data_IF_565956982291
#
_entry.id   IF_565956982291
#
_cell.length_a   1.000
_cell.length_b   1.000
_cell.length_c   1.000
_cell.angle_alpha   90.00
_cell.angle_beta   90.00
_cell.angle_gamma   90.00
#
_symmetry.space_group_name_H-M   'P 1'
#
loop_
_entity.id
_entity.type
_entity.pdbx_description
1 polymer ?
#
# COMPACT_ATOMS: atom_id res chain seq x y z
N UNK A 1 19.43 -84.19 -36.33
CA UNK A 1 18.93 -83.88 -35.07
C UNK A 1 18.90 -82.03 -35.11
N UNK A 2 17.70 -81.87 -35.11
CA UNK A 2 16.93 -80.91 -35.42
C UNK A 2 16.76 -79.83 -34.06
N UNK A 3 17.08 -78.62 -34.54
CA UNK A 3 16.54 -77.56 -33.19
C UNK A 3 15.30 -76.94 -33.98
N UNK A 4 14.10 -76.67 -33.59
CA UNK A 4 12.62 -76.20 -34.27
C UNK A 4 13.13 -74.62 -33.25
N UNK A 5 13.39 -73.11 -33.91
CA UNK A 5 13.18 -72.20 -33.77
C UNK A 5 11.14 -71.43 -33.92
N UNK A 6 10.60 -71.57 -33.14
CA UNK A 6 9.13 -70.99 -33.01
C UNK A 6 9.25 -69.55 -33.59
N UNK A 7 8.88 -68.56 -34.39
CA UNK A 7 8.66 -67.15 -34.46
C UNK A 7 7.13 -66.51 -33.38
N UNK A 8 7.83 -66.00 -32.54
CA UNK A 8 6.98 -64.89 -31.50
C UNK A 8 6.42 -64.01 -32.34
N UNK A 9 5.00 -63.89 -32.47
CA UNK A 9 4.04 -62.88 -32.96
C UNK A 9 4.36 -62.26 -32.05
N UNK A 10 5.23 -60.57 -32.85
CA UNK A 10 5.36 -59.23 -32.27
C UNK A 10 3.76 -58.92 -32.22
N UNK A 11 2.61 -58.66 -31.68
CA UNK A 11 1.59 -57.80 -31.58
C UNK A 11 1.91 -56.30 -31.73
N UNK A 12 1.89 -56.06 -32.62
CA UNK A 12 1.94 -54.30 -32.88
C UNK A 12 0.52 -53.39 -32.38
N UNK A 13 0.65 -53.27 -31.25
CA UNK A 13 -0.42 -52.01 -31.16
C UNK A 13 0.05 -50.99 -31.94
N UNK A 14 -0.62 -50.81 -33.08
CA UNK A 14 -1.24 -49.84 -33.78
C UNK A 14 -1.84 -48.69 -32.51
N UNK A 15 -1.53 -48.16 -32.26
CA UNK A 15 -2.77 -47.08 -31.52
C UNK A 15 -2.59 -46.11 -32.14
N UNK A 16 -4.11 -46.07 -33.21
CA UNK A 16 -4.47 -45.12 -34.10
C UNK A 16 -5.60 -44.23 -32.78
N UNK A 17 -4.61 -43.36 -33.21
CA UNK A 17 -5.09 -42.33 -32.17
C UNK A 17 -5.87 -40.93 -33.17
N UNK A 18 -7.01 -41.58 -32.37
CA UNK A 18 -8.03 -41.06 -33.35
C UNK A 18 -7.97 -39.11 -33.69
N UNK A 19 -7.34 -38.95 -34.41
CA UNK A 19 -7.59 -37.55 -35.08
C UNK A 19 -8.62 -36.77 -35.29
N UNK A 20 -9.54 -36.10 -34.55
CA UNK A 20 -10.35 -35.71 -34.30
C UNK A 20 -11.00 -35.08 -33.11
N UNK A 21 -10.18 -35.43 -31.88
CA UNK A 21 -10.81 -34.33 -30.93
C UNK A 21 -9.90 -32.83 -31.54
N UNK A 22 -10.33 -31.95 -31.88
CA UNK A 22 -10.24 -30.43 -32.23
C UNK A 22 -10.50 -30.01 -30.75
N UNK A 23 -9.37 -29.65 -29.78
CA UNK A 23 -9.53 -29.07 -28.16
C UNK A 23 -10.51 -28.10 -29.11
N UNK A 24 -11.41 -27.37 -28.25
CA UNK A 24 -11.96 -26.40 -28.68
C UNK A 24 -11.08 -24.54 -28.91
N UNK A 25 -11.45 -24.21 -29.67
CA UNK A 25 -10.01 -23.16 -29.36
C UNK A 25 -10.64 -22.02 -28.66
N UNK A 26 -9.42 -21.71 -27.66
CA UNK A 26 -9.51 -21.12 -25.83
C UNK A 26 -10.60 -19.90 -26.57
N UNK A 27 -11.55 -19.67 -25.55
CA UNK A 27 -12.64 -18.66 -25.40
C UNK A 27 -11.76 -17.18 -24.87
N UNK A 28 -12.66 -16.12 -24.93
CA UNK A 28 -11.94 -14.89 -25.17
C UNK A 28 -11.40 -14.61 -23.80
N UNK A 29 -12.21 -15.59 -22.92
CA UNK A 29 -12.53 -15.59 -20.78
C UNK A 29 -11.42 -16.00 -20.67
N UNK A 30 -10.90 -17.13 -21.38
CA UNK A 30 -10.01 -18.61 -21.38
C UNK A 30 -8.49 -17.04 -20.92
N UNK A 31 -8.38 -17.19 -22.27
CA UNK A 31 -6.98 -16.04 -22.81
C UNK A 31 -7.00 -15.29 -21.51
N UNK A 32 -8.09 -14.12 -21.19
CA UNK A 32 -8.19 -13.27 -20.09
C UNK A 32 -7.74 -13.71 -19.00
N UNK A 33 -8.03 -14.85 -18.07
CA UNK A 33 -8.12 -15.78 -17.05
C UNK A 33 -6.39 -15.97 -17.30
N UNK A 34 -5.85 -16.42 -17.85
CA UNK A 34 -4.40 -16.95 -17.89
C UNK A 34 -3.57 -15.87 -18.20
N UNK A 35 -3.79 -14.56 -18.90
CA UNK A 35 -3.40 -13.52 -18.63
C UNK A 35 -3.04 -12.70 -17.05
N UNK A 36 -4.33 -12.36 -16.36
CA UNK A 36 -4.61 -12.46 -15.23
C UNK A 36 -3.40 -13.04 -14.66
N UNK A 37 -3.40 -14.47 -14.38
CA UNK A 37 -2.45 -15.40 -13.56
C UNK A 37 -0.77 -14.88 -13.48
N UNK A 38 -0.81 -14.91 -15.14
CA UNK A 38 0.89 -13.85 -15.50
C UNK A 38 0.90 -12.48 -15.22
N UNK A 39 -0.04 -11.66 -14.96
CA UNK A 39 0.07 -10.23 -14.35
C UNK A 39 0.17 -10.54 -12.41
N UNK A 40 -0.47 -11.47 -11.89
CA UNK A 40 -0.40 -11.85 -10.56
C UNK A 40 1.35 -12.28 -10.29
N UNK A 41 2.01 -12.70 -11.49
CA UNK A 41 3.18 -12.92 -10.88
C UNK A 41 4.30 -11.75 -11.37
N UNK A 42 3.21 -10.73 -11.53
CA UNK A 42 4.17 -9.95 -12.12
C UNK A 42 4.75 -9.93 -13.65
N UNK A 43 4.58 -11.07 -14.67
CA UNK A 43 4.55 -11.17 -15.65
C UNK A 43 4.28 -10.45 -16.67
N UNK A 44 4.12 -9.17 -16.71
CA UNK A 44 3.20 -8.48 -17.40
C UNK A 44 3.38 -8.59 -19.31
N UNK A 45 4.81 -9.00 -19.37
CA UNK A 45 5.16 -9.11 -20.91
C UNK A 45 4.14 -10.47 -21.66
N UNK A 46 4.34 -11.67 -20.81
CA UNK A 46 3.79 -12.93 -20.97
C UNK A 46 1.99 -12.46 -20.93
N UNK A 47 1.62 -11.87 -19.78
CA UNK A 47 0.21 -11.53 -19.51
C UNK A 47 -0.68 -10.92 -21.12
N UNK A 48 0.53 -9.97 -21.71
CA UNK A 48 0.41 -9.28 -23.19
C UNK A 48 0.20 -9.82 -23.84
N UNK A 49 0.83 -10.83 -23.99
CA UNK A 49 0.91 -12.21 -25.04
C UNK A 49 0.25 -12.74 -25.06
N UNK A 50 -0.54 -12.92 -24.05
CA UNK A 50 -1.44 -13.79 -23.99
C UNK A 50 -2.78 -13.41 -24.47
N UNK A 51 -3.13 -12.22 -24.38
CA UNK A 51 -4.26 -11.27 -24.32
C UNK A 51 -3.93 -11.39 -26.04
N UNK A 52 -2.91 -10.67 -26.48
CA UNK A 52 -2.82 -10.75 -27.91
C UNK A 52 -2.97 -11.97 -28.68
N UNK A 53 -2.84 -12.95 -28.25
CA UNK A 53 -3.18 -14.26 -28.65
C UNK A 53 -4.71 -14.71 -28.73
N UNK A 54 -4.83 -13.90 -27.73
CA UNK A 54 -7.01 -14.32 -27.40
C UNK A 54 -7.18 -13.03 -28.88
N UNK A 55 -7.00 -11.66 -28.98
CA UNK A 55 -7.50 -10.69 -30.09
C UNK A 55 -7.17 -10.96 -31.21
N UNK A 56 -6.04 -12.05 -31.23
CA UNK A 56 -6.42 -12.61 -33.21
C UNK A 56 -7.58 -13.07 -33.22
N UNK A 57 -8.33 -14.01 -32.63
CA UNK A 57 -9.24 -14.60 -32.49
C UNK A 57 -10.16 -13.71 -32.53
N UNK A 58 -10.10 -12.66 -31.36
CA UNK A 58 -11.69 -11.71 -31.69
C UNK A 58 -11.02 -10.34 -30.87
N UNK A 59 -10.49 -9.94 -32.44
CA UNK A 59 -9.85 -8.36 -32.09
C UNK A 59 -11.01 -7.09 -31.54
N UNK A 60 -12.23 -7.28 -31.66
CA UNK A 60 -12.64 -6.02 -30.69
C UNK A 60 -13.66 -7.12 -29.76
N UNK A 61 -12.85 -7.68 -28.69
CA UNK A 61 -13.18 -7.54 -27.75
C UNK A 61 -12.62 -6.83 -26.50
N UNK A 62 -13.87 -6.33 -26.11
CA UNK A 62 -13.66 -5.55 -24.90
C UNK A 62 -13.18 -5.27 -23.59
N UNK A 63 -13.16 -6.97 -23.40
CA UNK A 63 -12.79 -7.49 -22.19
C UNK A 63 -11.33 -7.65 -22.23
N UNK A 64 -10.87 -8.33 -23.23
CA UNK A 64 -9.34 -8.37 -23.70
C UNK A 64 -8.67 -6.94 -23.57
N UNK A 65 -9.42 -5.58 -24.54
CA UNK A 65 -8.77 -4.88 -24.74
C UNK A 65 -8.84 -4.15 -23.45
N UNK A 66 -9.57 -4.16 -23.00
CA UNK A 66 -9.83 -3.22 -21.17
C UNK A 66 -8.69 -4.35 -20.38
N UNK A 67 -8.10 -5.28 -20.20
CA UNK A 67 -7.34 -6.18 -19.34
C UNK A 67 -5.96 -5.89 -20.25
N UNK A 68 -5.60 -5.73 -21.31
CA UNK A 68 -4.60 -5.38 -21.92
C UNK A 68 -4.13 -3.97 -21.50
N UNK A 69 -5.16 -3.14 -21.27
CA UNK A 69 -4.88 -1.62 -20.86
C UNK A 69 -4.27 -1.94 -19.52
N UNK A 70 -5.08 -2.24 -18.51
CA UNK A 70 -4.56 -2.47 -17.20
C UNK A 70 -3.17 -3.20 -17.42
N UNK A 71 -3.02 -4.40 -17.99
CA UNK A 71 -1.74 -4.75 -17.87
C UNK A 71 -0.79 -3.67 -18.42
N UNK A 72 -0.75 -2.68 -19.48
CA UNK A 72 0.32 -1.76 -19.65
C UNK A 72 0.11 -1.03 -18.15
N UNK A 73 -0.92 -0.17 -17.81
CA UNK A 73 -0.59 0.45 -16.64
C UNK A 73 0.20 0.04 -15.46
N UNK A 74 -0.14 -1.77 -15.34
CA UNK A 74 0.48 -2.36 -14.23
C UNK A 74 2.09 -2.00 -14.62
N UNK A 75 2.42 -2.67 -15.90
CA UNK A 75 3.89 -2.33 -16.40
C UNK A 75 4.69 -0.77 -16.35
N UNK A 76 3.70 0.03 -16.24
CA UNK A 76 3.86 1.26 -16.07
C UNK A 76 4.06 1.83 -18.01
N UNK A 77 3.43 1.46 -18.62
CA UNK A 77 3.38 2.35 -20.23
C UNK A 77 2.33 2.47 -19.95
N UNK A 78 2.15 3.71 -20.06
CA UNK A 78 0.74 4.52 -20.15
C UNK A 78 0.47 4.52 -21.43
N UNK A 79 1.34 4.85 -22.68
CA UNK A 79 1.44 5.09 -24.03
C UNK A 79 0.76 4.14 -24.86
N UNK A 80 1.01 2.77 -24.33
CA UNK A 80 0.51 1.66 -24.95
C UNK A 80 -1.07 1.42 -24.04
N UNK A 81 -0.79 0.99 -22.87
CA UNK A 81 -2.23 1.21 -22.24
C UNK A 81 -3.52 2.15 -22.96
N UNK A 82 -2.86 3.44 -22.79
CA UNK A 82 -3.56 4.31 -23.78
C UNK A 82 -4.31 4.22 -25.12
N UNK A 83 -3.55 3.44 -25.97
CA UNK A 83 -3.71 2.76 -27.35
C UNK A 83 -4.95 1.29 -27.21
N UNK A 84 -4.21 0.73 -26.07
CA UNK A 84 -5.59 -0.76 -25.79
C UNK A 84 -6.75 0.53 -25.44
N UNK A 85 -6.87 0.99 -24.57
CA UNK A 85 -7.88 1.85 -24.13
C UNK A 85 -9.19 2.10 -24.60
N UNK A 86 -8.07 2.90 -25.90
CA UNK A 86 -9.18 3.66 -26.94
C UNK A 86 -9.75 2.79 -27.63
N UNK A 87 -9.32 1.72 -28.49
CA UNK A 87 -9.45 0.41 -28.90
C UNK A 87 -11.06 -0.20 -28.22
N UNK A 88 -10.64 -0.24 -27.18
CA UNK A 88 -12.07 -1.12 -26.18
C UNK A 88 -13.43 0.02 -25.97
N UNK A 89 -12.72 1.57 -26.00
CA UNK A 89 -13.84 2.61 -25.95
C UNK A 89 -14.18 2.30 -27.21
N UNK A 90 -13.65 2.23 -28.88
CA UNK A 90 -14.13 2.25 -30.25
C UNK A 90 -15.35 0.96 -30.26
N UNK A 91 -14.82 0.15 -29.48
CA UNK A 91 -15.63 -1.87 -29.76
C UNK A 91 -16.60 -1.23 -28.87
N UNK A 92 -16.88 -1.18 -27.38
CA UNK A 92 -18.29 -0.38 -26.98
C UNK A 92 -17.96 0.45 -25.61
N UNK A 93 -18.35 1.73 -26.08
CA UNK A 93 -18.46 3.41 -25.73
C UNK A 93 -18.62 3.40 -24.58
N UNK A 94 -20.04 2.67 -24.68
CA UNK A 94 -20.76 2.57 -23.00
C UNK A 94 -20.52 1.64 -22.07
N UNK A 95 -19.66 0.96 -22.18
CA UNK A 95 -18.55 -0.11 -21.19
C UNK A 95 -17.83 0.61 -20.40
N UNK A 96 -18.52 0.24 -18.77
CA UNK A 96 -17.71 0.90 -17.89
C UNK A 96 -16.68 0.63 -17.85
N UNK A 97 -15.81 -0.38 -17.66
CA UNK A 97 -14.50 -0.94 -17.94
C UNK A 97 -14.10 -0.56 -18.77
N UNK A 98 -13.91 -0.24 -20.37
CA UNK A 98 -13.24 0.33 -21.23
C UNK A 98 -12.96 1.97 -20.98
N UNK A 99 -14.36 2.74 -20.25
CA UNK A 99 -14.04 4.33 -20.02
C UNK A 99 -12.96 4.34 -18.54
N UNK A 100 -13.63 3.45 -17.49
CA UNK A 100 -12.54 3.66 -16.21
C UNK A 100 -10.63 3.19 -16.98
N UNK A 101 -10.16 2.09 -17.52
CA UNK A 101 -8.91 2.38 -18.34
C UNK A 101 -8.30 3.12 -19.07
N UNK A 102 -9.46 3.98 -19.47
CA UNK A 102 -8.78 4.94 -20.47
C UNK A 102 -8.49 6.22 -19.52
N UNK A 103 -9.71 6.58 -18.64
CA UNK A 103 -9.30 7.63 -17.93
C UNK A 103 -8.12 7.43 -17.46
N UNK A 104 -7.78 6.19 -16.69
CA UNK A 104 -6.45 6.00 -15.97
C UNK A 104 -5.26 6.11 -17.16
N UNK A 105 -5.80 5.54 -17.97
CA UNK A 105 -4.50 5.64 -19.00
C UNK A 105 -3.89 7.03 -19.59
N UNK A 106 -5.26 7.96 -19.59
CA UNK A 106 -5.09 9.45 -20.20
C UNK A 106 -4.32 10.24 -18.49
N UNK A 107 -4.40 9.70 -17.37
CA UNK A 107 -4.30 10.72 -16.57
C UNK A 107 -2.85 10.31 -16.60
N UNK A 108 -2.21 8.54 -16.21
CA UNK A 108 -1.00 8.54 -16.51
C UNK A 108 -0.32 9.50 -17.95
N UNK A 109 -0.55 9.29 -19.20
CA UNK A 109 -0.30 10.08 -20.25
C UNK A 109 -0.10 12.06 -19.59
N UNK A 110 -0.54 12.22 -18.67
CA UNK A 110 -0.86 13.49 -17.88
C UNK A 110 -1.61 14.61 -18.57
N UNK A 111 -2.44 13.79 -19.65
CA UNK A 111 -3.89 14.60 -20.45
C UNK A 111 -4.78 14.90 -19.17
N UNK A 112 -4.68 15.36 -18.32
CA UNK A 112 -5.79 15.82 -17.39
C UNK A 112 -7.07 15.89 -17.90
N UNK A 113 -7.24 16.88 -18.76
CA UNK A 113 -8.36 17.77 -19.09
C UNK A 113 -9.59 16.72 -19.63
N UNK A 114 -8.51 15.94 -20.26
CA UNK A 114 -9.47 14.47 -21.27
C UNK A 114 -9.60 13.42 -19.89
N UNK A 115 -9.09 13.59 -19.32
CA UNK A 115 -8.81 12.33 -17.98
C UNK A 115 -10.50 12.63 -17.21
N UNK A 116 -10.26 14.15 -16.92
CA UNK A 116 -11.98 14.66 -16.10
C UNK A 116 -12.80 14.51 -17.07
N UNK A 117 -12.96 14.85 -17.77
CA UNK A 117 -14.05 14.24 -19.01
C UNK A 117 -14.42 13.13 -19.23
N UNK A 118 -13.86 12.24 -19.32
CA UNK A 118 -14.14 10.61 -19.15
C UNK A 118 -14.81 10.49 -17.64
N UNK A 119 -14.00 10.86 -16.69
CA UNK A 119 -14.16 10.54 -15.30
C UNK A 119 -15.54 10.97 -14.97
N UNK A 120 -16.26 12.14 -15.44
CA UNK A 120 -17.15 12.84 -15.40
C UNK A 120 -18.45 11.90 -16.32
N UNK A 121 -18.08 11.53 -17.20
CA UNK A 121 -19.06 10.83 -18.30
C UNK A 121 -19.30 9.50 -17.06
N UNK A 122 -18.28 8.77 -16.96
CA UNK A 122 -18.17 7.67 -15.88
C UNK A 122 -19.71 8.27 -14.84
N UNK A 123 -19.82 9.00 -14.00
CA UNK A 123 -19.61 9.71 -12.77
C UNK A 123 -21.76 10.25 -13.02
N UNK A 124 -21.84 10.35 -14.15
CA UNK A 124 -23.07 10.90 -15.06
C UNK A 124 -23.80 9.84 -15.73
N UNK A 125 -22.98 8.76 -16.38
CA UNK A 125 -24.06 7.71 -17.07
C UNK A 125 -24.31 6.77 -16.11
N UNK A 126 -23.49 6.21 -14.64
CA UNK A 126 -23.54 5.14 -13.70
C UNK A 126 -23.85 6.01 -12.26
N UNK A 127 -24.84 6.85 -12.07
CA UNK A 127 -24.92 7.31 -11.17
C UNK A 127 -25.40 6.71 -9.70
N UNK A 128 -26.32 5.39 -10.08
CA UNK A 128 -26.16 4.13 -9.31
C UNK A 128 -25.39 3.06 -8.98
N UNK A 129 -23.89 3.21 -9.72
CA UNK A 129 -23.37 2.00 -9.36
C UNK A 129 -22.28 2.44 -8.83
N UNK A 130 -21.82 1.57 -7.35
CA UNK A 130 -21.02 1.84 -6.93
C UNK A 130 -19.27 1.96 -6.91
N UNK A 131 -19.17 1.29 -8.13
CA UNK A 131 -18.00 0.78 -8.49
C UNK A 131 -17.68 2.24 -9.31
N UNK A 132 -18.71 2.71 -10.32
CA UNK A 132 -18.63 3.51 -11.03
C UNK A 132 -18.14 5.22 -10.80
N UNK A 133 -18.96 5.49 -9.04
CA UNK A 133 -18.70 6.37 -8.41
C UNK A 133 -17.73 6.84 -7.74
N UNK A 134 -17.26 5.19 -6.51
CA UNK A 134 -16.26 5.47 -6.40
C UNK A 134 -14.83 5.64 -7.35
N UNK A 135 -14.96 4.58 -8.31
CA UNK A 135 -13.31 4.62 -9.20
C UNK A 135 -13.87 6.24 -10.09
N UNK A 136 -14.83 6.57 -10.76
CA UNK A 136 -14.95 7.71 -11.11
C UNK A 136 -14.59 9.33 -9.97
N UNK A 137 -14.76 8.97 -9.30
CA UNK A 137 -14.16 10.20 -7.90
C UNK A 137 -12.46 10.13 -8.11
N UNK A 138 -12.49 8.92 -7.63
CA UNK A 138 -10.47 8.77 -7.54
C UNK A 138 -10.29 9.23 -9.02
N UNK A 139 -10.37 9.23 -9.83
CA UNK A 139 -9.89 9.72 -11.76
C UNK A 139 -10.53 11.35 -11.67
N UNK A 140 -11.42 11.27 -11.55
CA UNK A 140 -11.43 13.16 -11.10
C UNK A 140 -10.67 13.71 -10.49
N UNK A 141 -10.42 13.54 -9.17
CA UNK A 141 -10.05 13.71 -8.29
C UNK A 141 -8.26 13.89 -8.73
N UNK A 142 -7.82 12.50 -9.61
CA UNK A 142 -6.29 12.56 -10.13
C UNK A 142 -6.20 13.37 -10.81
N UNK A 143 -7.06 13.93 -11.84
CA UNK A 143 -6.93 14.62 -12.70
C UNK A 143 -7.76 16.12 -13.03
N UNK A 144 -8.59 16.76 -11.84
CA UNK A 144 -9.34 17.72 -11.68
C UNK A 144 -9.79 18.02 -10.27
N UNK A 145 -9.26 17.92 -9.07
CA UNK A 145 -9.61 17.70 -8.01
C UNK A 145 -10.52 18.73 -7.37
N UNK A 146 -11.62 18.96 -6.70
CA UNK A 146 -12.35 19.87 -6.27
C UNK A 146 -13.61 18.88 -5.22
N UNK A 147 -14.58 19.98 -5.18
CA UNK A 147 -16.30 19.38 -4.36
C UNK A 147 -16.60 18.04 -5.54
N UNK A 148 -16.62 18.47 -6.78
CA UNK A 148 -16.98 17.31 -7.51
C UNK A 148 -16.84 16.32 -7.11
N UNK A 149 -15.47 15.96 -7.13
CA UNK A 149 -14.91 14.86 -6.69
C UNK A 149 -14.75 13.95 -5.37
N UNK A 150 -15.16 15.17 -4.60
CA UNK A 150 -15.67 14.50 -2.74
C UNK A 150 -16.69 14.23 -2.96
N UNK A 151 -18.15 14.69 -3.70
CA UNK A 151 -19.40 14.40 -3.97
C UNK A 151 -19.53 13.42 -4.38
N UNK A 152 -18.69 13.14 -5.26
CA UNK A 152 -18.57 11.22 -6.21
C UNK A 152 -18.07 10.55 -4.75
N UNK A 153 -16.93 11.01 -4.06
CA UNK A 153 -16.26 10.06 -3.52
C UNK A 153 -17.70 9.55 -2.29
N UNK A 154 -18.21 10.46 -1.90
CA UNK A 154 -19.34 10.72 -0.73
C UNK A 154 -20.25 9.63 -1.52
N UNK A 155 -20.96 9.73 -2.62
CA UNK A 155 -21.96 8.99 -3.24
C UNK A 155 -21.67 7.61 -3.51
N UNK A 156 -20.08 7.03 -3.51
CA UNK A 156 -19.72 6.09 -3.52
C UNK A 156 -20.02 5.16 -2.34
N UNK A 157 -19.15 5.94 -1.22
CA UNK A 157 -19.74 5.47 0.10
C UNK A 157 -21.23 5.28 0.50
N UNK A 158 -21.91 6.01 0.18
CA UNK A 158 -23.70 6.32 0.52
C UNK A 158 -23.99 5.05 -0.48
N UNK A 159 -23.63 4.73 -1.73
CA UNK A 159 -24.23 3.43 -2.54
C UNK A 159 -23.49 2.28 -1.93
N UNK A 160 -22.62 2.30 -1.54
CA UNK A 160 -21.76 0.65 -0.97
C UNK A 160 -20.93 1.23 0.36
N UNK A 161 -21.61 1.24 1.43
CA UNK A 161 -20.71 2.17 2.36
C UNK A 161 -20.54 0.77 3.89
N UNK A 162 -20.35 -0.74 3.00
CA UNK A 162 -19.46 -1.64 3.52
C UNK A 162 -18.64 -2.24 2.61
N UNK A 163 -18.01 -1.50 1.99
CA UNK A 163 -16.87 -1.59 0.63
C UNK A 163 -15.56 -0.72 1.07
N UNK A 164 -14.86 -1.64 1.62
CA UNK A 164 -13.95 -0.37 2.02
C UNK A 164 -12.90 0.49 1.15
N UNK A 165 -12.81 -0.19 0.23
CA UNK A 165 -12.28 0.17 -1.16
C UNK A 165 -13.02 1.99 -1.47
N UNK A 166 -14.27 2.09 -1.65
CA UNK A 166 -15.34 3.12 -1.29
C UNK A 166 -15.21 4.48 -0.15
N UNK A 167 -14.62 3.79 1.20
CA UNK A 167 -14.00 4.74 1.82
C UNK A 167 -12.19 5.06 1.84
N UNK A 168 -11.69 4.32 1.42
CA UNK A 168 -10.31 4.26 0.91
C UNK A 168 -10.13 5.68 -0.33
N UNK A 169 -11.27 5.64 -1.09
CA UNK A 169 -11.36 6.52 -2.28
C UNK A 169 -11.63 7.80 -1.48
N UNK A 170 -12.73 7.78 -0.56
CA UNK A 170 -13.14 9.09 0.30
C UNK A 170 -11.96 10.01 0.94
N UNK A 171 -11.21 8.63 1.43
CA UNK A 171 -9.77 9.30 2.41
C UNK A 171 -8.81 10.29 1.47
N UNK A 172 -8.75 9.13 0.13
CA UNK A 172 -7.87 9.95 -0.78
C UNK A 172 -7.92 11.36 -1.53
N UNK A 173 -9.39 11.36 -1.83
CA UNK A 173 -10.03 12.62 -2.29
C UNK A 173 -9.69 13.70 -1.27
N UNK A 174 -10.63 13.37 0.39
CA UNK A 174 -10.10 14.42 1.20
C UNK A 174 -9.06 14.92 1.57
N UNK A 175 -7.60 13.87 1.08
CA UNK A 175 -6.38 14.35 1.60
C UNK A 175 -5.96 15.39 0.82
N UNK A 176 -6.25 14.87 -0.80
CA UNK A 176 -5.70 15.84 -1.83
C UNK A 176 -6.53 17.51 -1.65
N UNK A 177 -8.11 17.35 -0.89
CA UNK A 177 -8.39 18.84 -0.87
C UNK A 177 -8.25 18.97 0.60
N UNK A 178 -7.19 18.53 1.37
CA UNK A 178 -6.32 18.62 2.77
C UNK A 178 -7.77 18.81 4.20
N UNK A 179 -8.70 18.17 3.48
CA UNK A 179 -9.83 17.84 4.62
C UNK A 179 -8.97 16.65 5.95
N UNK A 180 -7.81 16.78 6.21
CA UNK A 180 -7.06 15.72 6.79
C UNK A 180 -8.06 14.78 7.94
N UNK A 181 -8.69 15.85 9.00
CA UNK A 181 -9.85 14.61 9.70
C UNK A 181 -10.41 14.07 8.69
N UNK A 182 -11.13 14.62 7.64
CA UNK A 182 -12.30 13.83 7.15
C UNK A 182 -11.56 12.77 6.35
N UNK A 183 -10.05 12.95 5.87
CA UNK A 183 -9.63 11.85 5.47
C UNK A 183 -9.17 10.52 5.94
N UNK A 184 -9.15 11.12 7.69
CA UNK A 184 -8.45 10.22 8.85
C UNK A 184 -9.73 9.31 9.10
N UNK A 185 -10.34 9.85 9.34
CA UNK A 185 -12.07 9.47 9.44
C UNK A 185 -12.33 8.03 8.48
N UNK A 186 -12.03 8.81 7.23
CA UNK A 186 -12.65 7.50 6.34
C UNK A 186 -11.63 6.58 5.91
N UNK A 187 -10.48 6.41 6.49
CA UNK A 187 -9.30 5.42 6.08
C UNK A 187 -9.19 4.42 7.34
N UNK A 188 -9.72 5.39 8.60
CA UNK A 188 -9.69 4.13 9.59
C UNK A 188 -11.33 3.07 9.29
N UNK A 189 -12.24 3.94 8.89
CA UNK A 189 -13.35 2.99 8.12
C UNK A 189 -13.06 1.74 7.34
N UNK A 190 -11.90 2.49 6.57
CA UNK A 190 -11.56 1.22 5.57
C UNK A 190 -10.85 0.39 6.13
N UNK A 191 -9.75 1.02 6.52
CA UNK A 191 -9.02 -0.81 7.75
C UNK A 191 -10.11 -1.40 8.44
N UNK A 192 -11.20 -0.69 9.39
CA UNK A 192 -12.04 -1.42 10.07
C UNK A 192 -12.68 -2.16 9.06
N UNK A 193 -13.36 -2.50 8.07
CA UNK A 193 -13.75 -3.10 7.01
C UNK A 193 -12.91 -4.04 6.72
N UNK A 194 -11.83 -3.58 5.64
CA UNK A 194 -10.78 -4.63 5.23
C UNK A 194 -8.92 -4.26 5.96
N UNK A 195 -9.22 -4.97 6.70
CA UNK A 195 -7.37 -4.82 7.40
C UNK A 195 -6.70 -4.57 6.33
N UNK A 196 -6.97 -5.77 4.86
CA UNK A 196 -5.47 -5.62 3.95
C UNK A 196 -5.61 -4.17 3.15
N UNK A 197 -6.35 -3.57 3.86
CA UNK A 197 -6.23 -1.92 3.28
C UNK A 197 -4.80 -1.15 3.47
N UNK A 198 -4.32 -1.70 4.91
CA UNK A 198 -3.16 -1.08 5.01
C UNK A 198 -1.57 -1.78 4.61
N UNK A 199 -1.92 -2.66 3.87
CA UNK A 199 -0.92 -3.25 3.19
C UNK A 199 -0.98 -3.06 1.27
N UNK A 200 -2.18 -2.22 0.75
CA UNK A 200 -2.53 -2.52 -0.55
C UNK A 200 -1.60 -1.71 -1.28
N UNK A 201 -0.61 -0.88 -0.87
CA UNK A 201 0.59 -0.69 -1.93
C UNK A 201 1.08 -1.77 -2.41
N UNK A 202 1.16 -2.73 -1.57
CA UNK A 202 2.11 -3.99 -2.00
C UNK A 202 1.42 -5.00 -3.01
N UNK A 203 0.25 -4.71 -3.10
CA UNK A 203 -1.14 -5.61 -3.72
C UNK A 203 -0.22 -5.75 -5.39
N UNK A 204 -0.03 -6.96 -5.40
CA UNK A 204 0.25 -7.41 -7.23
C UNK A 204 -0.47 -7.50 -8.29
N UNK A 205 -0.85 -7.53 -9.75
CA UNK A 205 -1.10 -7.68 -10.48
C UNK A 205 -2.02 -6.62 -11.06
N UNK A 206 -3.13 -6.94 -11.52
CA UNK A 206 -4.03 -6.00 -12.50
C UNK A 206 -5.76 -6.07 -11.97
N UNK A 207 -5.93 -7.02 -10.93
CA UNK A 207 -7.42 -7.36 -10.47
C UNK A 207 -7.52 -5.89 -9.06
N UNK A 208 -6.32 -5.63 -8.42
CA UNK A 208 -5.96 -5.32 -7.33
C UNK A 208 -5.14 -3.79 -7.81
N UNK A 209 -5.01 -3.35 -9.11
CA UNK A 209 -4.11 -2.27 -9.60
C UNK A 209 -5.06 -0.82 -9.19
N UNK A 210 -6.05 -0.67 -8.83
CA UNK A 210 -7.13 0.78 -8.65
C UNK A 210 -6.59 0.61 -7.09
N UNK A 211 -6.82 -0.17 -6.12
CA UNK A 211 -6.87 -0.16 -4.87
C UNK A 211 -5.16 0.30 -4.35
N UNK A 212 -4.54 -0.66 -5.26
CA UNK A 212 -2.92 -0.02 -5.33
C UNK A 212 -2.65 1.16 -5.20
N UNK A 213 -3.31 1.55 -6.39
CA UNK A 213 -3.09 3.03 -6.78
C UNK A 213 -3.66 4.10 -5.90
N UNK A 214 -4.59 3.75 -4.85
CA UNK A 214 -5.21 4.51 -4.17
C UNK A 214 -4.77 4.85 -3.19
N UNK A 215 -3.86 3.88 -2.67
CA UNK A 215 -3.19 3.47 -1.01
C UNK A 215 -1.55 4.09 -1.28
N UNK A 216 -1.19 3.90 -2.57
CA UNK A 216 0.28 4.44 -2.68
C UNK A 216 -0.07 6.34 -3.08
N UNK A 217 -1.34 6.81 -3.34
CA UNK A 217 -1.32 8.45 -3.19
C UNK A 217 -1.83 8.48 -1.78
N UNK A 218 -2.86 7.41 -1.00
CA UNK A 218 -2.69 8.16 0.19
C UNK A 218 -1.36 8.16 0.96
N UNK A 219 -0.35 7.66 0.95
CA UNK A 219 0.96 7.40 1.55
C UNK A 219 1.55 8.12 1.43
N UNK A 220 1.35 9.11 -0.63
CA UNK A 220 2.50 10.05 -1.00
C UNK A 220 1.87 11.31 -0.40
N UNK A 221 0.58 11.38 -0.31
CA UNK A 221 -0.36 12.66 0.56
C UNK A 221 -0.03 13.10 2.06
N UNK A 222 0.62 11.72 2.30
CA UNK A 222 0.90 11.89 4.03
C UNK A 222 1.75 12.33 4.31
N UNK A 223 2.96 11.76 3.44
CA UNK A 223 4.51 12.12 3.22
C UNK A 223 4.20 13.29 2.98
N UNK A 224 3.92 14.52 1.95
CA UNK A 224 3.83 16.00 1.46
C UNK A 224 3.56 16.57 2.69
N UNK A 225 2.06 15.91 3.54
CA UNK A 225 1.62 16.39 4.64
C UNK A 225 2.86 16.48 5.57
N UNK A 226 3.34 15.49 6.38
CA UNK A 226 4.45 15.45 7.20
C UNK A 226 5.90 16.12 6.61
N UNK A 227 6.09 16.76 5.71
CA UNK A 227 7.11 17.45 5.45
C UNK A 227 6.81 19.37 5.58
N UNK A 228 5.38 19.64 4.91
CA UNK A 228 4.67 20.21 4.97
C UNK A 228 4.78 21.07 6.36
N UNK A 229 4.67 20.04 7.68
CA UNK A 229 4.75 20.65 8.96
C UNK A 229 6.33 20.89 9.70
N UNK A 230 7.08 20.36 9.14
CA UNK A 230 8.71 20.92 9.21
C UNK A 230 9.30 22.33 9.41
N UNK A 231 8.34 22.98 7.82
CA UNK A 231 9.31 24.08 7.21
C UNK A 231 8.07 25.03 7.71
N UNK A 232 6.64 24.84 8.31
CA UNK A 232 6.46 26.04 9.72
C UNK A 232 6.68 25.94 11.17
N UNK A 233 7.91 26.22 11.48
CA UNK A 233 8.04 26.76 12.59
C UNK A 233 7.35 28.11 12.87
N UNK A 234 6.49 28.43 13.84
CA UNK A 234 5.65 29.74 13.76
C UNK A 234 6.90 30.93 13.54
N UNK A 235 6.76 31.47 12.73
CA UNK A 235 7.79 32.73 12.51
C UNK A 235 7.50 33.00 14.14
N UNK A 236 8.65 33.28 14.74
CA UNK A 236 8.93 34.38 16.07
C UNK A 236 7.84 35.67 15.88
N UNK A 237 7.02 36.26 16.41
CA UNK A 237 6.09 37.03 16.35
C UNK A 237 6.33 38.10 15.77
N UNK A 238 6.02 38.21 14.39
CA UNK A 238 5.60 39.37 13.78
C UNK A 238 5.49 40.89 14.39
N UNK A 239 4.28 40.24 15.45
CA UNK A 239 4.54 41.99 16.36
C UNK A 239 5.24 42.00 17.30
N UNK A 240 5.88 41.59 17.81
CA UNK A 240 7.51 41.76 18.48
C UNK A 240 8.46 42.83 17.66
N UNK A 241 8.50 43.31 16.36
CA UNK A 241 9.19 43.82 15.83
C UNK A 241 8.91 45.04 15.02
N UNK A 242 6.85 45.47 15.37
CA UNK A 242 6.75 46.17 15.02
C UNK A 242 6.13 47.34 16.29
N UNK A 243 6.21 46.80 17.14
CA UNK A 243 6.51 48.18 18.16
C UNK A 243 7.18 49.72 18.10
N UNK A 244 7.96 49.59 17.08
CA UNK A 244 8.96 50.74 16.73
C UNK A 244 8.85 51.13 15.32
N UNK A 245 7.81 50.84 14.99
CA UNK A 245 7.44 51.93 13.40
C UNK A 245 6.53 52.48 13.41
N UNK A 246 6.84 54.13 13.33
CA UNK A 246 6.10 54.95 13.32
C UNK A 246 4.97 55.08 12.13
N UNK A 247 3.61 55.34 12.90
CA UNK A 247 2.64 55.76 11.80
C UNK A 247 2.99 56.23 10.14
N UNK A 248 2.58 54.82 9.56
CA UNK A 248 2.11 55.75 7.75
C UNK A 248 0.94 55.80 7.51
N UNK A 249 0.83 56.97 6.60
CA UNK A 249 -0.08 57.44 6.33
C UNK A 249 -0.80 56.41 5.26
N UNK A 250 -2.49 56.14 5.71
CA UNK A 250 -2.94 55.55 4.41
C UNK A 250 -2.96 56.36 3.06
N UNK A 251 -2.72 55.68 2.04
CA UNK A 251 -3.20 55.91 1.03
C UNK A 251 -4.31 55.39 -0.03
N UNK A 252 -4.95 56.11 -0.59
CA UNK A 252 -6.23 55.75 -1.17
C UNK A 252 -7.39 55.90 -0.70
N UNK A 253 -8.54 56.24 -0.36
CA UNK A 253 -10.07 55.45 -0.50
C UNK A 253 -10.15 54.36 -1.93
N UNK A 254 -10.59 53.51 -1.00
CA UNK A 254 -11.32 52.22 -1.47
C UNK A 254 -12.56 52.64 -2.64
N UNK A 255 -12.42 52.24 -4.10
CA UNK A 255 -13.34 52.58 -5.06
C UNK A 255 -15.04 51.84 -3.83
N UNK A 256 -16.15 52.40 -4.28
CA UNK A 256 -17.42 51.70 -3.76
C UNK A 256 -16.87 50.22 -4.26
N UNK A 257 -16.94 49.18 -3.96
CA UNK A 257 -17.48 47.88 -4.24
C UNK A 257 -19.20 47.99 -4.15
N UNK A 258 -19.95 47.48 -4.65
CA UNK A 258 -21.31 47.69 -4.20
C UNK A 258 -21.51 46.25 -3.29
N UNK A 259 -21.75 46.37 -2.19
CA UNK A 259 -21.66 45.05 -1.19
C UNK A 259 -22.24 44.42 -1.77
N UNK A 260 -21.97 42.76 -2.13
CA UNK A 260 -23.23 41.77 -2.48
C UNK A 260 -24.29 41.93 -1.79
N UNK A 261 -25.28 41.55 -2.27
CA UNK A 261 -26.38 41.26 -1.66
C UNK A 261 -26.34 39.80 -0.80
N UNK A 262 -26.65 39.83 0.24
CA UNK A 262 -27.06 38.45 0.90
C UNK A 262 -27.51 37.64 0.19
N UNK A 263 -26.94 37.06 -0.65
CA UNK A 263 -27.31 35.44 -1.27
C UNK A 263 -28.05 34.62 -0.11
N UNK A 264 -29.75 34.50 -0.05
CA UNK A 264 -30.47 34.71 0.82
C UNK A 264 -30.11 32.59 1.48
N UNK A 265 -29.63 32.88 2.47
CA UNK A 265 -28.79 31.00 3.17
C UNK A 265 -30.29 30.54 2.90
N UNK A 266 -30.04 29.54 2.49
CA UNK A 266 -31.02 28.26 1.79
C UNK A 266 -30.79 27.71 3.21
N UNK A 267 -31.53 27.45 4.24
CA UNK A 267 -31.74 26.84 5.61
C UNK A 267 -31.79 25.41 4.69
N UNK A 268 -31.92 25.17 3.72
CA UNK A 268 -32.56 23.26 3.24
C UNK A 268 -31.08 22.92 2.96
N UNK A 269 -29.90 23.55 2.52
CA UNK A 269 -29.12 23.04 2.34
C UNK A 269 -27.75 22.86 3.56
N UNK A 270 -28.03 23.94 4.71
CA UNK A 270 -27.33 23.69 5.73
C UNK A 270 -27.73 22.57 6.54
N UNK A 271 -29.20 22.42 6.66
CA UNK A 271 -29.60 21.25 7.33
C UNK A 271 -29.78 20.29 6.22
N UNK A 272 -29.84 20.10 5.37
CA UNK A 272 -29.19 18.82 4.50
C UNK A 272 -27.36 18.20 4.58
N UNK A 273 -26.67 19.11 4.90
CA UNK A 273 -25.44 18.78 5.13
C UNK A 273 -25.54 18.42 6.65
N UNK A 274 -25.90 19.16 7.50
CA UNK A 274 -26.46 18.65 8.89
C UNK A 274 -26.57 16.81 9.08
N UNK A 275 -27.83 16.83 8.37
CA UNK A 275 -28.38 15.36 8.36
C UNK A 275 -27.57 14.35 7.75
N UNK A 276 -26.47 14.61 6.95
CA UNK A 276 -25.62 13.68 5.85
C UNK A 276 -24.34 13.14 7.05
N UNK A 277 -24.61 14.51 8.61
CA UNK A 277 -23.15 13.93 9.35
C UNK A 277 -23.72 13.29 10.61
N UNK A 278 -24.84 12.94 10.72
CA UNK A 278 -25.86 12.07 11.60
C UNK A 278 -26.12 10.75 11.56
N UNK A 279 -26.06 10.34 9.99
CA UNK A 279 -26.46 9.07 9.60
C UNK A 279 -25.43 7.94 9.28
N UNK A 280 -24.09 8.40 9.85
CA UNK A 280 -22.91 7.40 9.45
C UNK A 280 -22.45 7.51 11.08
N UNK A 281 -22.32 6.15 11.56
CA UNK A 281 -21.94 6.07 12.17
C UNK A 281 -20.12 5.68 12.29
N UNK A 282 -19.64 6.80 12.07
CA UNK A 282 -18.42 7.22 11.62
C UNK A 282 -16.94 6.90 13.43
N UNK A 283 -16.60 5.50 13.14
CA UNK A 283 -16.32 5.63 14.62
C UNK A 283 -14.99 6.35 14.45
N UNK A 284 -14.66 7.11 16.20
CA UNK A 284 -13.86 8.12 16.33
C UNK A 284 -12.51 7.44 16.43
N UNK A 285 -11.71 7.74 14.82
CA UNK A 285 -10.32 6.85 15.29
C UNK A 285 -9.97 7.39 16.52
N UNK A 286 -9.27 6.28 17.05
CA UNK A 286 -8.39 6.26 18.61
C UNK A 286 -6.61 6.77 18.06
N UNK A 287 -6.51 7.33 17.10
CA UNK A 287 -5.03 7.56 16.45
C UNK A 287 -5.20 8.16 15.64
N UNK A 288 -3.79 8.68 15.40
CA UNK A 288 -3.34 9.45 13.85
C UNK A 288 -3.27 8.46 12.83
N UNK A 289 -4.58 9.29 11.54
CA UNK A 289 -4.82 7.72 10.43
C UNK A 289 -3.23 7.34 9.68
N UNK A 290 -2.36 8.28 9.79
CA UNK A 290 -1.00 7.78 8.95
C UNK A 290 -0.25 7.95 10.44
N UNK A 291 -0.28 6.54 11.23
CA UNK A 291 0.83 6.08 12.22
C UNK A 291 1.82 5.29 11.33
N UNK A 292 2.74 6.41 11.77
CA UNK A 292 4.27 6.11 11.12
C UNK A 292 4.82 4.78 12.18
N UNK A 293 3.69 4.92 13.26
CA UNK A 293 4.41 3.77 14.26
C UNK A 293 3.71 2.23 13.99
N UNK A 294 3.01 2.28 13.24
CA UNK A 294 2.75 0.82 12.37
C UNK A 294 3.64 -0.16 12.08
N UNK A 295 4.27 1.17 10.37
CA UNK A 295 5.46 0.68 9.91
C UNK A 295 6.78 0.66 11.06
N UNK A 296 7.09 1.37 11.80
CA UNK A 296 8.01 1.61 12.82
C UNK A 296 7.80 0.20 13.90
N UNK A 297 7.10 -0.50 14.22
CA UNK A 297 6.40 -1.58 15.25
C UNK A 297 7.09 -2.54 14.16
N UNK A 298 6.56 -2.77 13.26
CA UNK A 298 6.78 -3.92 12.18
C UNK A 298 8.33 -3.96 11.77
N UNK A 299 8.96 -2.77 11.58
CA UNK A 299 10.45 -2.32 12.06
C UNK A 299 11.00 -2.72 13.11
N UNK A 300 10.72 -2.67 14.17
CA UNK A 300 10.98 -3.15 15.47
C UNK A 300 10.84 -4.57 15.61
N UNK A 301 9.83 -5.20 15.08
CA UNK A 301 9.50 -5.98 15.32
C UNK A 301 10.43 -7.01 14.52
N UNK A 302 10.54 -7.38 13.31
CA UNK A 302 11.79 -7.12 12.09
C UNK A 302 13.02 -7.62 13.36
N UNK A 303 13.34 -5.98 13.67
CA UNK A 303 14.76 -5.84 14.27
C UNK A 303 14.42 -7.03 15.84
N UNK A 304 13.96 -7.09 16.37
CA UNK A 304 13.83 -8.05 17.29
C UNK A 304 13.97 -9.41 16.84
N UNK A 305 13.42 -10.18 16.17
CA UNK A 305 13.39 -11.43 16.01
C UNK A 305 14.67 -11.78 14.99
N UNK A 306 15.53 -10.52 14.13
CA UNK A 306 17.04 -10.87 13.59
C UNK A 306 18.36 -10.73 14.83
N UNK A 307 17.62 -10.17 15.57
CA UNK A 307 18.88 -9.64 16.93
C UNK A 307 18.80 -10.65 17.74
N UNK A 308 17.58 -10.93 18.20
CA UNK A 308 17.55 -12.20 19.03
C UNK A 308 17.79 -13.66 18.63
N UNK A 309 17.47 -14.03 17.69
CA UNK A 309 18.21 -15.10 16.72
C UNK A 309 19.57 -14.81 16.51
N UNK A 310 20.45 -13.77 16.09
CA UNK A 310 21.79 -13.74 15.85
C UNK A 310 22.25 -13.99 17.28
N UNK A 311 21.55 -13.63 18.44
CA UNK A 311 22.20 -13.62 19.69
C UNK A 311 22.06 -15.47 20.23
N UNK A 312 21.19 -15.99 19.50
CA UNK A 312 20.73 -17.04 19.92
C UNK A 312 21.88 -18.30 18.92
N UNK A 313 22.07 -18.06 17.78
CA UNK A 313 23.09 -18.40 17.14
C UNK A 313 24.67 -18.33 17.57
N UNK A 314 24.87 -17.12 17.85
CA UNK A 314 26.16 -16.71 18.42
C UNK A 314 26.28 -17.93 19.87
N UNK A 315 25.22 -17.77 20.55
CA UNK A 315 25.71 -18.01 22.27
C UNK A 315 25.81 -19.56 21.87
N UNK A 316 24.91 -20.31 20.93
CA UNK A 316 25.19 -21.56 20.40
C UNK A 316 26.44 -21.95 20.38
N UNK A 317 26.92 -20.90 19.52
CA UNK A 317 28.30 -21.22 18.47
C UNK A 317 29.34 -21.52 19.52
N UNK A 318 29.34 -20.08 20.38
CA UNK A 318 30.11 -20.10 21.64
C UNK A 318 30.17 -21.17 22.50
N UNK A 319 29.10 -21.73 22.70
CA UNK A 319 28.88 -22.78 23.65
C UNK A 319 29.96 -24.18 23.05
N UNK A 320 29.67 -24.53 21.63
CA UNK A 320 30.62 -25.42 21.41
C UNK A 320 31.68 -25.36 21.09
N UNK A 321 32.39 -23.88 20.69
CA UNK A 321 33.63 -23.64 20.57
C UNK A 321 34.02 -23.92 22.42
N UNK A 322 33.32 -23.25 23.28
CA UNK A 322 34.12 -23.31 24.47
C UNK A 322 34.36 -24.84 25.28
N UNK A 323 34.25 -25.75 24.56
CA UNK A 323 34.30 -27.26 24.82
C UNK A 323 35.39 -27.77 23.84
N UNK A 324 35.69 -27.07 23.15
CA UNK A 324 36.98 -27.36 21.87
C UNK A 324 38.57 -26.52 22.33
N UNK A 325 38.10 -25.58 22.56
CA UNK A 325 39.03 -24.02 22.99
C UNK A 325 38.66 -22.56 23.85
N UNK A 326 38.75 -23.16 25.19
CA UNK A 326 38.08 -21.72 25.71
C UNK A 326 38.69 -20.41 25.70
N UNK A 327 39.80 -20.70 24.65
CA UNK A 327 40.29 -18.65 25.03
C UNK A 327 39.53 -18.59 23.39
N UNK A 328 39.16 -19.16 22.19
CA UNK A 328 39.06 -19.02 21.19
C UNK A 328 37.37 -18.47 21.50
N UNK A 329 36.78 -19.30 21.81
CA UNK A 329 35.40 -19.32 22.32
C UNK A 329 34.99 -17.54 23.09
N UNK A 330 35.79 -17.71 24.01
CA UNK A 330 35.90 -15.56 24.81
C UNK A 330 36.58 -14.79 23.65
N UNK A 331 37.05 -15.04 22.50
CA UNK A 331 37.46 -14.07 21.22
C UNK A 331 36.03 -13.87 20.60
N UNK A 332 36.11 -15.11 19.90
CA UNK A 332 34.70 -15.20 19.49
C UNK A 332 33.20 -14.20 19.89
N UNK A 333 33.02 -14.82 21.43
CA UNK A 333 31.99 -13.58 22.02
C UNK A 333 32.51 -12.93 21.92
N UNK A 334 33.23 -11.73 22.45
CA UNK A 334 33.54 -10.77 22.28
C UNK A 334 33.41 -9.76 21.00
N UNK A 335 34.19 -11.02 19.89
CA UNK A 335 33.66 -9.80 18.78
C UNK A 335 31.85 -10.40 18.32
N UNK A 336 31.39 -11.07 18.60
CA UNK A 336 30.21 -11.35 18.08
C UNK A 336 29.36 -10.56 18.46
N UNK A 337 29.39 -10.27 20.47
CA UNK A 337 29.02 -9.24 21.20
C UNK A 337 29.04 -7.56 20.42
N UNK A 338 30.29 -7.11 19.71
CA UNK A 338 30.43 -5.98 19.22
C UNK A 338 29.68 -5.67 17.74
N UNK A 339 29.80 -6.66 17.05
CA UNK A 339 28.74 -6.79 15.85
C UNK A 339 27.58 -6.74 16.11
N UNK A 340 26.76 -7.50 16.94
CA UNK A 340 25.67 -7.22 17.42
C UNK A 340 24.98 -6.16 17.68
N UNK A 341 25.96 -6.02 18.90
CA UNK A 341 25.45 -4.31 19.74
C UNK A 341 25.43 -3.11 18.87
N UNK A 342 26.57 -3.25 17.42
CA UNK A 342 26.79 -2.13 16.61
C UNK A 342 25.51 -2.54 15.43
N UNK A 343 25.40 -3.52 14.94
CA UNK A 343 24.29 -3.79 13.80
C UNK A 343 22.93 -3.63 13.60
N UNK A 344 22.36 -4.04 14.98
CA UNK A 344 20.93 -3.91 15.03
C UNK A 344 20.65 -2.68 15.35
N UNK A 345 21.27 -1.58 15.89
CA UNK A 345 20.81 -0.08 15.95
C UNK A 345 21.55 1.07 14.52
N UNK A 346 22.29 0.49 14.03
CA UNK A 346 22.58 0.59 12.72
C UNK A 346 21.91 0.47 11.77
N UNK A 347 21.12 -0.57 11.78
CA UNK A 347 20.39 -0.87 10.71
C UNK A 347 18.82 -0.96 11.14
N UNK A 348 18.05 -0.39 12.57
CA UNK A 348 17.31 0.24 12.67
C UNK A 348 17.17 1.94 12.18
N UNK A 349 18.44 2.35 12.54
CA UNK A 349 18.28 3.94 12.22
C UNK A 349 18.42 4.03 10.82
N UNK A 350 18.92 3.20 10.21
CA UNK A 350 18.58 3.01 8.47
C UNK A 350 17.30 2.67 8.01
N UNK A 351 16.19 2.17 8.90
CA UNK A 351 15.01 1.59 8.44
C UNK A 351 13.71 2.53 8.78
N UNK A 352 14.36 2.91 10.31
CA UNK A 352 13.32 4.13 10.79
C UNK A 352 13.51 5.28 10.49
N UNK A 353 12.13 5.79 10.39
CA UNK A 353 12.18 7.56 9.52
C UNK A 353 11.83 8.44 10.77
N UNK A 354 11.80 7.65 12.11
CA UNK A 354 11.78 8.88 13.05
C UNK A 354 12.77 8.43 13.78
N UNK A 355 13.18 9.53 14.79
CA UNK A 355 14.30 9.09 15.69
C UNK A 355 13.62 8.40 16.91
N UNK A 356 14.82 7.12 16.67
CA UNK A 356 14.87 6.16 17.66
C UNK A 356 13.82 6.14 19.47
N UNK A 357 14.16 7.57 19.79
CA UNK A 357 13.73 7.54 21.28
C UNK A 357 12.58 7.92 20.87
N UNK A 358 11.77 8.55 19.79
CA UNK A 358 10.52 8.73 19.97
C UNK A 358 9.67 7.61 19.71
N UNK A 359 10.02 6.58 18.71
CA UNK A 359 9.49 5.73 18.34
C UNK A 359 9.36 4.36 19.89
N UNK A 360 11.10 4.21 20.44
CA UNK A 360 10.46 3.84 21.56
C UNK A 360 9.61 4.23 22.98
N UNK A 361 9.43 5.54 22.65
CA UNK A 361 8.73 6.04 23.80
C UNK A 361 7.29 5.82 23.96
N UNK A 362 6.69 5.82 22.47
CA UNK A 362 5.46 5.80 22.09
C UNK A 362 5.07 3.89 22.39
N UNK A 363 5.98 3.16 21.57
CA UNK A 363 6.17 1.83 21.80
C UNK A 363 5.97 1.49 23.48
N UNK A 364 6.51 2.34 24.12
CA UNK A 364 6.28 1.82 26.29
C UNK A 364 5.05 2.50 26.08
N UNK A 365 4.52 3.10 25.79
CA UNK A 365 2.67 3.43 26.12
C UNK A 365 1.96 2.62 25.53
N UNK A 366 1.53 2.27 24.00
CA UNK A 366 0.92 1.68 23.72
C UNK A 366 1.11 -0.23 23.32
N UNK A 367 2.28 -0.37 23.36
CA UNK A 367 2.58 -2.15 23.08
C UNK A 367 4.02 -2.39 24.18
N UNK A 368 3.28 -2.29 25.22
CA UNK A 368 4.53 -2.65 26.69
C UNK A 368 5.32 -4.09 26.25
N UNK A 369 4.97 -4.97 25.08
CA UNK A 369 5.48 -6.13 25.48
C UNK A 369 6.78 -6.36 23.96
N UNK A 370 6.41 -5.58 23.11
CA UNK A 370 7.09 -4.75 22.08
C UNK A 370 8.38 -4.55 22.55
N UNK A 371 8.12 -2.71 23.27
CA UNK A 371 8.92 -2.36 23.82
C UNK A 371 10.19 -2.90 25.03
N UNK A 372 9.28 -4.27 25.33
CA UNK A 372 10.32 -4.98 26.43
C UNK A 372 11.31 -5.78 25.35
N UNK A 373 10.92 -6.11 24.21
CA UNK A 373 11.35 -7.45 23.45
C UNK A 373 12.81 -6.49 22.77
N UNK A 374 12.10 -5.51 22.39
CA UNK A 374 13.59 -4.43 22.20
C UNK A 374 14.37 -4.23 22.97
N UNK A 375 13.94 -4.02 24.19
CA UNK A 375 15.30 -3.47 25.42
C UNK A 375 16.07 -4.67 25.49
N UNK A 376 15.86 -6.04 25.31
CA UNK A 376 15.90 -7.16 25.77
C UNK A 376 16.69 -7.70 24.56
N UNK A 377 16.37 -7.43 23.60
CA UNK A 377 17.28 -7.74 22.16
C UNK A 377 18.40 -6.46 22.48
N UNK A 378 19.02 -5.39 23.07
CA UNK A 378 19.92 -4.79 22.97
C UNK A 378 20.80 -5.52 24.62
N UNK A 379 20.07 -5.89 25.64
CA UNK A 379 20.37 -6.29 26.67
C UNK A 379 21.25 -7.78 26.15
N UNK A 380 20.37 -8.51 25.56
CA UNK A 380 20.94 -9.93 25.21
C UNK A 380 22.95 -10.08 24.90
N UNK A 381 23.33 -9.26 23.94
CA UNK A 381 24.23 -9.16 23.57
C UNK A 381 26.35 -8.81 24.47
N UNK A 382 25.18 -7.99 25.51
CA UNK A 382 25.98 -7.93 26.43
C UNK A 382 26.48 -8.99 27.44
N UNK A 383 25.44 -9.91 27.72
CA UNK A 383 25.88 -11.32 28.61
C UNK A 383 26.61 -12.02 27.28
N UNK A 384 26.79 -12.14 26.75
CA UNK A 384 27.52 -12.49 25.53
C UNK A 384 29.48 -12.05 25.89
N UNK A 385 29.57 -10.76 26.25
CA UNK A 385 30.65 -10.13 26.68
C UNK A 385 30.79 -10.17 28.28
N UNK A 386 30.06 -10.23 28.71
CA UNK A 386 30.30 -10.90 30.21
C UNK A 386 30.74 -12.33 30.22
N UNK A 387 30.40 -13.25 29.53
CA UNK A 387 31.20 -14.54 29.35
C UNK A 387 32.67 -14.10 28.74
N UNK A 388 32.74 -13.65 27.82
CA UNK A 388 33.79 -12.87 26.96
C UNK A 388 34.86 -12.76 28.22
N UNK A 389 34.47 -12.10 29.25
CA UNK A 389 35.77 -11.33 30.85
C UNK A 389 35.33 -12.65 31.52
N UNK A 390 34.44 -13.05 31.66
CA UNK A 390 34.44 -14.38 33.29
C UNK A 390 34.53 -15.77 33.29
N UNK A 391 34.19 -16.16 31.23
CA UNK A 391 34.53 -17.38 30.73
C UNK A 391 33.38 -18.45 31.33
N UNK A 392 32.29 -18.08 32.31
CA UNK A 392 31.35 -18.93 32.66
C UNK A 392 30.40 -18.98 32.03
N UNK A 393 30.08 -20.66 31.88
CA UNK A 393 28.73 -20.88 31.15
C UNK A 393 27.50 -20.05 31.64
N UNK A 394 27.47 -19.34 32.97
CA UNK A 394 26.51 -19.00 33.60
C UNK A 394 25.59 -17.92 32.52
N UNK A 395 26.68 -16.51 32.11
CA UNK A 395 26.34 -15.50 31.37
C UNK A 395 25.56 -15.93 30.05
N UNK A 396 26.06 -17.25 29.14
CA UNK A 396 25.79 -17.67 27.93
C UNK A 396 24.56 -18.34 27.81
N UNK A 397 24.16 -19.00 29.08
CA UNK A 397 22.59 -19.54 29.06
C UNK A 397 21.33 -17.71 29.66
N UNK A 398 21.88 -16.90 30.15
CA UNK A 398 21.23 -15.92 29.95
C UNK A 398 21.24 -15.12 28.94
N UNK A 399 22.18 -14.84 28.38
CA UNK A 399 22.24 -14.38 26.20
C UNK A 399 21.32 -15.31 26.02
N UNK A 400 20.88 -16.83 25.97
CA UNK A 400 20.05 -17.25 25.29
C UNK A 400 18.19 -16.99 26.20
N UNK A 401 18.39 -17.53 27.32
CA UNK A 401 17.26 -17.08 28.43
C UNK A 401 16.80 -15.44 27.39
N UNK A 402 17.82 -14.70 27.70
CA UNK A 402 16.94 -13.35 27.16
C UNK A 402 16.62 -13.10 25.74
N UNK A 403 17.39 -13.40 24.94
CA UNK A 403 16.78 -13.69 23.87
C UNK A 403 15.65 -14.64 23.52
N UNK A 404 15.30 -15.67 23.63
CA UNK A 404 14.31 -16.45 23.43
C UNK A 404 12.91 -15.60 24.28
N UNK A 405 12.96 -14.54 25.76
CA UNK A 405 12.05 -14.15 26.30
C UNK A 405 11.66 -13.02 25.58
N UNK A 406 12.45 -12.45 24.16
CA UNK A 406 12.35 -11.10 23.62
C UNK A 406 11.79 -11.71 22.22
N UNK A 407 11.85 -13.04 21.55
CA UNK A 407 10.92 -13.55 20.62
C UNK A 407 9.88 -13.58 20.81
N UNK A 408 9.67 -14.55 21.82
CA UNK A 408 8.20 -14.71 22.49
C UNK A 408 7.12 -14.01 22.50
N UNK A 409 7.98 -12.46 23.31
CA UNK A 409 7.27 -11.42 23.60
C UNK A 409 7.07 -10.56 22.09
N UNK A 410 8.05 -10.35 21.16
CA UNK A 410 7.85 -10.01 19.70
C UNK A 410 6.80 -11.03 19.12
N UNK A 411 6.63 -12.19 19.18
CA UNK A 411 5.41 -12.94 18.53
C UNK A 411 3.85 -13.40 18.85
N UNK A 412 3.59 -12.54 20.58
CA UNK A 412 2.68 -12.24 21.04
C UNK A 412 2.42 -11.00 20.73
N UNK A 413 1.08 -11.42 19.51
CA UNK A 413 0.15 -9.88 19.24
C UNK A 413 -1.06 -9.50 20.84
N UNK A 414 -0.51 -8.68 21.45
CA UNK A 414 -1.64 -8.21 22.21
C UNK A 414 -1.03 -6.37 22.25
#
# INVERSE_FOLDING_TARGET
MSTWLTPTHVISWSVTYARGVTEPEPTPEEYRQRALLFADLGRYDDAAAEIAAGLEASPSDVGLLATLARVHLAAEQPAEALVAADRAVTAASSELNALVVRAMALTDNRRFGEAAGVATEILTRFPSDPYAQRTGAALLSESRNGQEALNAAWNGVRTAPAEAEAHLVLAVVAARLRLFDLAQRAYAEALDLDERIGDAQRDVGVVRLERRRWALALEGLADEAALGTVETAPPEDPWAAASDAKEFPRPYPAPDRPEPEPTAYDPTVAARAETWSQDFPVSRPTGPVLDPSEDSAGTIRLAVLYGSNGVLVAALLTAVMATASPGASRVWAALMSAILFAAVPIWLSRRLTEPRSAALARLRHDRRGLAFAAYATFVAPLFLLVYALVGSLVPLVGAMVVAAAAEIAALIRR
#
